data_IF_603748851111
#
_entry.id   IF_603748851111
#
_cell.length_a   1.000
_cell.length_b   1.000
_cell.length_c   1.000
_cell.angle_alpha   90.00
_cell.angle_beta   90.00
_cell.angle_gamma   90.00
#
_symmetry.space_group_name_H-M   'P 1'
#
loop_
_entity.id
_entity.type
_entity.pdbx_description
1 polymer ?
#
# COMPACT_ATOMS: atom_id res chain seq x y z
N UNK A 1 -8.13 3.13 8.43
CA UNK A 1 -7.58 1.78 9.42
C UNK A 1 -7.64 2.30 10.37
N UNK A 2 -8.52 1.97 11.54
CA UNK A 2 -8.65 2.50 13.08
C UNK A 2 -7.65 2.15 13.72
N UNK A 3 -6.67 1.25 13.26
CA UNK A 3 -6.00 0.05 14.17
C UNK A 3 -4.23 1.36 14.22
N UNK A 4 -3.91 1.84 12.80
CA UNK A 4 -2.64 2.60 12.52
C UNK A 4 -2.59 3.72 13.17
N UNK A 5 -3.67 4.24 13.53
CA UNK A 5 -3.67 5.80 13.98
C UNK A 5 -3.13 5.71 15.50
N UNK A 6 -2.75 4.61 16.18
CA UNK A 6 -2.87 4.51 17.76
C UNK A 6 -0.80 3.59 17.87
N UNK A 7 -0.28 3.35 16.80
CA UNK A 7 1.00 2.93 17.25
C UNK A 7 1.90 3.94 17.56
N UNK A 8 2.60 3.73 18.81
CA UNK A 8 3.38 4.86 19.51
C UNK A 8 4.95 4.29 18.63
N UNK A 9 4.94 3.02 17.81
CA UNK A 9 6.15 2.77 17.64
C UNK A 9 5.44 2.97 15.34
N UNK A 10 6.66 3.25 14.51
CA UNK A 10 6.63 2.79 12.88
C UNK A 10 6.26 1.08 13.42
N UNK A 11 5.30 0.26 12.73
CA UNK A 11 5.32 -0.41 12.40
C UNK A 11 6.36 -0.69 11.47
N UNK A 12 7.16 -1.90 11.69
CA UNK A 12 8.13 -2.78 10.36
C UNK A 12 7.24 -3.17 9.75
N UNK A 13 7.70 -3.67 8.84
CA UNK A 13 7.40 -4.56 7.36
C UNK A 13 6.17 -5.40 7.98
N UNK A 14 6.82 -6.31 8.96
CA UNK A 14 6.08 -7.76 9.55
C UNK A 14 4.90 -7.36 10.44
N UNK A 15 5.06 -6.43 10.97
CA UNK A 15 3.76 -5.37 11.94
C UNK A 15 2.31 -5.10 11.01
N UNK A 16 3.13 -4.93 9.87
CA UNK A 16 2.05 -4.01 8.41
C UNK A 16 1.00 -5.74 8.37
N UNK A 17 2.02 -6.62 7.55
CA UNK A 17 1.47 -7.83 7.72
C UNK A 17 0.72 -8.61 8.33
N UNK A 18 1.18 -8.63 9.54
CA UNK A 18 0.52 -9.00 10.92
C UNK A 18 -0.81 -8.65 11.08
N UNK A 19 -0.66 -7.04 11.00
CA UNK A 19 -2.12 -6.16 11.42
C UNK A 19 -3.17 -6.25 10.48
N UNK A 20 -2.67 -7.45 9.31
CA UNK A 20 -3.94 -6.73 7.70
C UNK A 20 -4.29 -8.51 8.27
N UNK A 21 -4.13 -9.10 8.92
CA UNK A 21 -4.95 -10.79 9.18
C UNK A 21 -6.25 -10.38 9.37
N UNK A 22 -7.01 -10.34 8.26
CA UNK A 22 -8.77 -10.57 8.59
C UNK A 22 -8.65 -12.00 8.47
N UNK A 23 -9.73 -12.00 9.05
CA UNK A 23 -10.27 -13.60 8.73
C UNK A 23 -11.15 -13.57 7.49
N UNK A 24 -11.09 -12.82 6.72
CA UNK A 24 -11.73 -12.33 5.06
C UNK A 24 -10.25 -12.79 4.17
N UNK A 25 -9.74 -13.56 3.36
CA UNK A 25 -8.53 -13.66 2.41
C UNK A 25 -8.75 -12.96 1.29
N UNK A 26 -10.04 -12.66 1.12
CA UNK A 26 -10.17 -11.51 -0.14
C UNK A 26 -9.67 -9.98 0.53
N UNK A 27 -9.96 -9.79 1.34
CA UNK A 27 -9.46 -8.71 2.23
C UNK A 27 -8.00 -8.30 2.84
N UNK A 28 -7.76 -9.96 3.31
CA UNK A 28 -6.46 -9.73 3.39
C UNK A 28 -5.17 -9.77 2.12
N UNK A 29 -5.66 -10.66 0.94
CA UNK A 29 -5.10 -10.31 0.24
C UNK A 29 -5.02 -8.49 -0.31
N UNK A 30 -6.10 -7.97 -0.71
CA UNK A 30 -6.26 -6.78 -0.82
C UNK A 30 -5.13 -5.66 -0.20
N UNK A 31 -4.84 -5.77 1.51
CA UNK A 31 -3.78 -5.18 2.03
C UNK A 31 -2.53 -5.64 1.73
N UNK A 32 -2.39 -7.04 1.56
CA UNK A 32 -1.09 -7.46 1.29
C UNK A 32 -0.92 -6.68 -0.08
N UNK A 33 -1.74 -6.63 -0.87
CA UNK A 33 -1.28 -5.84 -2.22
C UNK A 33 -0.75 -4.32 -1.95
N UNK A 34 -1.74 -3.25 -1.25
CA UNK A 34 -1.12 -2.40 -0.57
C UNK A 34 0.03 -1.98 0.03
N UNK A 35 -0.17 -2.92 1.13
CA UNK A 35 1.65 -3.18 1.63
C UNK A 35 2.80 -3.50 0.81
N UNK A 36 2.62 -4.40 -0.13
CA UNK A 36 3.60 -4.09 -1.17
C UNK A 36 3.62 -3.18 -1.68
N UNK A 37 2.95 -2.93 -2.20
CA UNK A 37 2.98 -1.43 -3.56
C UNK A 37 2.98 -0.11 -2.97
N UNK A 38 3.12 0.07 -1.50
CA UNK A 38 3.36 1.27 -0.62
C UNK A 38 4.96 1.04 -0.25
N UNK A 39 5.28 -0.84 0.06
CA UNK A 39 7.24 -0.50 0.29
C UNK A 39 7.55 -0.49 -1.07
N UNK A 40 7.67 -1.04 -2.05
CA UNK A 40 8.25 -0.78 -3.42
C UNK A 40 8.00 0.49 -3.75
N UNK A 41 7.12 1.18 -3.74
CA UNK A 41 7.05 3.17 -4.04
C UNK A 41 7.85 3.78 -3.08
N UNK A 42 7.85 3.45 -1.64
CA UNK A 42 8.97 4.28 -0.93
C UNK A 42 10.19 4.24 -0.86
N UNK A 43 10.33 2.83 -1.31
CA UNK A 43 12.01 2.03 -1.41
C UNK A 43 12.29 2.99 -2.88
N UNK A 44 11.59 3.10 -4.07
CA UNK A 44 11.95 3.81 -5.53
C UNK A 44 11.96 5.29 -5.29
N UNK A 45 11.17 5.96 -4.61
CA UNK A 45 11.54 7.28 -4.68
C UNK A 45 12.49 7.67 -3.34
N UNK A 46 12.86 6.95 -2.20
CA UNK A 46 14.21 6.96 -1.24
C UNK A 46 15.41 6.88 -2.37
N UNK A 47 15.38 6.04 -3.17
CA UNK A 47 16.45 5.44 -4.46
C UNK A 47 16.67 6.88 -5.41
N UNK A 48 15.38 6.94 -6.26
CA UNK A 48 15.56 8.48 -6.49
C UNK A 48 15.83 9.34 -6.29
N UNK A 49 15.80 9.86 -5.36
CA UNK A 49 16.22 10.57 -4.37
C UNK A 49 17.66 11.07 -4.15
N UNK A 50 18.02 9.57 -3.86
CA UNK A 50 19.52 9.72 -3.62
C UNK A 50 20.63 9.42 -4.27
N UNK A 51 20.30 8.86 -5.80
CA UNK A 51 20.86 8.58 -6.85
C UNK A 51 20.61 9.00 -8.25
N UNK A 52 18.84 9.48 -8.18
CA UNK A 52 18.77 10.30 -9.59
C UNK A 52 18.24 11.93 -9.68
N UNK A 53 18.69 12.64 -8.22
CA UNK A 53 17.81 13.58 -7.99
C UNK A 53 16.49 14.53 -7.73
N UNK A 54 15.69 13.31 -8.03
CA UNK A 54 14.42 13.68 -8.57
C UNK A 54 13.61 13.71 -7.00
N UNK A 55 12.80 14.14 -6.88
CA UNK A 55 11.68 14.50 -5.80
C UNK A 55 9.83 14.50 -6.13
N UNK A 56 9.42 13.18 -5.31
CA UNK A 56 8.25 13.81 -5.51
C UNK A 56 7.62 14.05 -4.21
N UNK A 57 6.71 15.20 -3.67
CA UNK A 57 5.88 14.77 -2.78
C UNK A 57 5.39 13.75 -1.78
N UNK A 58 4.57 13.47 -0.60
CA UNK A 58 4.08 12.58 0.38
C UNK A 58 2.50 12.43 -0.51
N UNK A 59 2.01 13.57 -0.99
CA UNK A 59 0.79 13.45 -1.62
C UNK A 59 0.86 12.89 -3.02
N UNK A 60 1.64 13.51 -3.93
CA UNK A 60 1.90 12.72 -5.38
C UNK A 60 2.89 11.21 -5.15
N UNK A 61 3.34 10.48 -4.04
CA UNK A 61 3.69 9.67 -3.93
C UNK A 61 2.16 8.39 -3.90
N UNK A 62 1.63 9.18 -2.56
CA UNK A 62 0.21 8.60 -2.06
C UNK A 62 -0.80 8.07 -3.47
N UNK A 63 -1.19 9.27 -4.30
CA UNK A 63 -1.64 9.21 -5.65
C UNK A 63 -0.88 7.76 -6.50
N UNK A 64 0.10 7.76 -6.49
CA UNK A 64 0.92 7.16 -7.49
C UNK A 64 0.34 5.94 -7.11
N UNK A 65 0.64 5.32 -5.59
CA UNK A 65 0.56 4.19 -5.23
C UNK A 65 -1.16 3.71 -4.98
N UNK A 66 -1.94 4.17 -4.84
CA UNK A 66 -3.72 4.27 -5.20
C UNK A 66 -3.55 3.88 -6.92
N UNK A 67 -3.42 4.85 -7.48
CA UNK A 67 -2.82 4.75 -9.28
C UNK A 67 -2.72 2.88 -9.40
N UNK A 68 -1.72 2.27 -8.93
CA UNK A 68 -0.97 1.44 -9.20
C UNK A 68 -1.74 0.19 -8.60
N UNK A 69 -2.15 0.22 -7.41
CA UNK A 69 -3.34 -0.73 -6.21
C UNK A 69 -4.41 -0.87 -7.29
N UNK A 70 -5.35 0.11 -7.75
CA UNK A 70 -6.28 0.35 -8.39
C UNK A 70 -6.34 -0.40 -10.06
N UNK A 71 -5.21 -0.14 -10.18
CA UNK A 71 -5.00 -0.50 -11.82
C UNK A 71 -4.88 -2.36 -11.59
N UNK A 72 -3.65 -2.76 -10.58
CA UNK A 72 -3.71 -3.79 -10.15
C UNK A 72 -5.42 -4.65 -9.57
N UNK A 73 -6.84 -3.93 -9.17
CA UNK A 73 -7.15 -4.56 -8.52
C UNK A 73 -8.05 -5.07 -9.79
N UNK A 74 -8.28 -3.93 -10.89
CA UNK A 74 -8.84 -3.71 -11.54
C UNK A 74 -8.74 -5.06 -13.05
N UNK A 75 -7.30 -5.51 -13.18
CA UNK A 75 -7.03 -6.75 -13.44
C UNK A 75 -7.28 -8.08 -12.98
N UNK A 76 -7.82 -8.00 -11.80
CA UNK A 76 -8.05 -8.84 -10.76
C UNK A 76 -9.49 -9.79 -10.87
N UNK A 77 -9.95 -11.17 -10.97
CA UNK A 77 -10.66 -11.28 -11.56
C UNK A 77 -11.80 -11.56 -10.45
N UNK A 78 -12.89 -11.11 -10.14
CA UNK A 78 -13.77 -10.10 -9.39
C UNK A 78 -13.11 -9.03 -8.72
N UNK A 79 -12.30 -8.43 -9.50
CA UNK A 79 -11.95 -7.08 -8.71
C UNK A 79 -12.91 -5.71 -8.53
N UNK A 80 -13.90 -5.65 -8.92
CA UNK A 80 -14.98 -4.74 -9.07
C UNK A 80 -15.37 -4.70 -7.98
N UNK A 81 -15.54 -5.47 -6.72
CA UNK A 81 -16.33 -5.78 -5.55
C UNK A 81 -15.13 -5.29 -4.75
N UNK A 82 -13.82 -5.41 -5.10
CA UNK A 82 -13.19 -4.72 -4.19
C UNK A 82 -12.80 -3.22 -4.34
N UNK A 83 -13.51 -2.66 -5.11
CA UNK A 83 -12.95 -1.83 -5.62
C UNK A 83 -13.82 -0.25 -4.71
N UNK A 84 -15.26 -1.08 -4.29
CA UNK A 84 -15.94 -0.46 -3.13
C UNK A 84 -15.34 0.19 -1.67
N UNK A 85 -14.27 -0.59 -1.27
CA UNK A 85 -13.32 -1.02 -0.08
C UNK A 85 -12.58 0.20 -0.52
N UNK A 86 -12.20 1.13 -1.30
CA UNK A 86 -10.95 1.93 -1.60
C UNK A 86 -11.38 3.36 -1.94
#
# INVERSE_FOLDING_TARGET
MPGMKNQFLRPNILQAFECSAVPNSKITSLYHLIICSAIYHLWRERNDRKFGGSYVSSTTLALKIKSVVLAKILKWKNGHSLMELL
#
